data_IF_524822299704
#
_entry.id   IF_524822299704
#
_cell.length_a   1.000
_cell.length_b   1.000
_cell.length_c   1.000
_cell.angle_alpha   90.00
_cell.angle_beta   90.00
_cell.angle_gamma   90.00
#
_symmetry.space_group_name_H-M   'P 1'
#
loop_
_entity.id
_entity.type
_entity.pdbx_description
1 polymer ?
#
# COMPACT_ATOMS: atom_id res chain seq x y z
N UNK A 1 -18.21 2.29 10.73
CA UNK A 1 -17.07 1.54 10.51
C UNK A 1 -15.98 1.78 10.03
N UNK A 2 -14.88 1.51 10.90
CA UNK A 2 -13.38 1.83 9.83
C UNK A 2 -13.95 0.41 8.47
N UNK A 3 -13.70 1.03 7.11
CA UNK A 3 -13.70 -0.01 6.18
C UNK A 3 -12.30 -0.61 6.57
N UNK A 4 -12.74 -1.73 6.66
CA UNK A 4 -10.99 -3.21 6.39
C UNK A 4 -10.08 -2.18 6.24
N UNK A 5 -9.31 -1.53 6.22
CA UNK A 5 -7.44 -1.41 5.84
C UNK A 5 -7.08 -2.50 5.33
N UNK A 6 -6.46 -2.83 4.50
CA UNK A 6 -5.56 -3.90 4.51
C UNK A 6 -4.23 -3.83 3.97
N UNK A 7 -3.86 -4.00 5.09
CA UNK A 7 -2.17 -3.84 5.16
C UNK A 7 -1.50 -4.96 4.10
N UNK A 8 -0.03 -3.99 3.23
CA UNK A 8 0.52 -4.72 2.38
C UNK A 8 1.51 -4.42 2.46
N UNK A 9 2.89 -4.98 2.05
CA UNK A 9 4.08 -4.82 1.92
C UNK A 9 4.83 -4.73 0.90
N UNK A 10 5.36 -4.01 0.14
CA UNK A 10 6.00 -3.62 -1.50
C UNK A 10 7.51 -4.04 -0.90
N UNK A 11 8.22 -4.68 -1.78
CA UNK A 11 9.74 -4.20 -1.84
C UNK A 11 10.15 -3.09 -2.96
N UNK A 12 10.58 -2.28 -2.37
CA UNK A 12 11.29 -1.21 -3.03
C UNK A 12 12.55 -0.94 -2.18
N UNK A 13 13.91 -0.38 -3.46
CA UNK A 13 14.95 -0.02 -3.50
C UNK A 13 14.84 0.98 -1.80
N UNK A 14 16.30 0.35 -0.97
CA UNK A 14 16.10 1.22 0.17
C UNK A 14 16.64 2.57 -0.07
N UNK A 15 17.09 2.92 -0.63
CA UNK A 15 17.54 4.63 -0.70
C UNK A 15 16.32 5.10 -1.59
N UNK A 16 15.68 4.54 -2.30
CA UNK A 16 14.21 5.61 -2.51
C UNK A 16 13.13 5.28 -1.59
N UNK A 17 13.13 4.63 -0.62
CA UNK A 17 12.79 4.31 0.61
C UNK A 17 13.48 4.97 2.10
N UNK A 18 14.38 5.38 1.71
CA UNK A 18 15.15 6.33 2.89
C UNK A 18 14.40 8.00 2.54
N UNK A 19 14.82 8.30 1.08
CA UNK A 19 14.41 9.66 -0.07
C UNK A 19 12.85 9.99 0.78
N UNK A 20 11.55 9.00 0.53
CA UNK A 20 10.16 8.88 1.24
C UNK A 20 10.32 9.13 2.66
N UNK A 21 10.97 8.25 3.12
CA UNK A 21 10.68 8.29 4.79
C UNK A 21 10.93 9.80 5.19
N UNK A 22 12.05 10.56 4.81
CA UNK A 22 12.58 11.98 4.75
C UNK A 22 12.02 12.74 4.45
N UNK A 23 11.34 12.67 3.31
CA UNK A 23 10.60 13.72 2.74
C UNK A 23 9.42 13.72 3.70
N UNK A 24 8.43 12.45 3.85
CA UNK A 24 6.84 12.46 4.85
C UNK A 24 7.52 13.19 6.10
N UNK A 25 8.62 12.83 6.57
CA UNK A 25 8.72 13.23 7.84
C UNK A 25 9.05 15.14 8.26
N UNK A 26 9.94 15.00 7.06
CA UNK A 26 9.74 16.83 7.08
C UNK A 26 8.71 17.79 6.89
N UNK A 27 7.39 16.88 6.40
CA UNK A 27 6.07 17.55 6.33
C UNK A 27 4.69 16.93 7.29
N UNK A 28 4.98 16.22 8.14
CA UNK A 28 4.82 15.68 9.34
C UNK A 28 3.47 14.86 8.35
N UNK A 29 3.89 14.07 7.34
CA UNK A 29 2.89 13.20 6.80
C UNK A 29 3.50 11.67 6.86
N UNK A 30 2.39 10.71 7.12
CA UNK A 30 2.71 9.67 7.23
C UNK A 30 2.97 8.63 5.96
N UNK A 31 3.89 7.62 5.70
CA UNK A 31 4.34 7.35 4.69
C UNK A 31 3.13 6.68 4.08
N UNK A 32 2.06 5.56 4.52
CA UNK A 32 1.30 4.91 3.89
C UNK A 32 0.04 6.49 3.42
N UNK A 33 -0.27 7.46 4.23
CA UNK A 33 -1.34 8.28 3.67
C UNK A 33 -0.23 8.65 2.57
N UNK A 34 1.23 9.07 2.22
CA UNK A 34 1.47 10.32 1.33
C UNK A 34 1.17 9.07 -0.02
N UNK A 35 1.45 7.92 0.05
CA UNK A 35 1.11 6.86 -0.82
C UNK A 35 -0.08 6.42 -1.58
N UNK A 36 -1.17 6.78 -0.45
CA UNK A 36 -2.44 6.17 -0.71
C UNK A 36 -2.60 7.96 -1.59
N UNK A 37 -2.58 8.74 -1.26
CA UNK A 37 -2.89 9.97 -1.73
C UNK A 37 -2.27 10.33 -3.52
N UNK A 38 -0.97 9.36 -3.83
CA UNK A 38 0.12 9.61 -4.90
C UNK A 38 -1.14 8.29 -5.99
N UNK A 39 -1.52 7.32 -5.60
CA UNK A 39 -1.84 6.56 -5.77
C UNK A 39 -3.38 6.76 -6.31
N UNK A 40 -4.04 7.43 -5.56
CA UNK A 40 -5.31 7.99 -5.69
C UNK A 40 -5.18 8.48 -6.86
N UNK A 41 -4.46 9.50 -6.96
CA UNK A 41 -4.37 10.71 -8.17
C UNK A 41 -4.11 10.15 -9.06
N UNK A 42 -3.09 9.09 -9.27
CA UNK A 42 -2.28 8.19 -10.47
C UNK A 42 -3.80 7.73 -10.96
N UNK A 43 -4.22 6.81 -10.44
CA UNK A 43 -5.56 6.05 -11.06
C UNK A 43 -6.47 7.11 -11.36
N UNK A 44 -7.31 8.32 -10.84
CA UNK A 44 -8.05 8.96 -11.39
C UNK A 44 -7.41 9.71 -12.80
N UNK A 45 -6.04 10.16 -12.59
CA UNK A 45 -6.10 10.38 -13.77
C UNK A 45 -5.84 10.04 -14.95
N UNK A 46 -5.94 8.56 -14.50
CA UNK A 46 -5.80 7.35 -15.51
C UNK A 46 -7.65 7.08 -15.68
N UNK A 47 -8.64 7.54 -15.43
CA UNK A 47 -9.76 7.29 -14.89
C UNK A 47 -10.15 5.77 -15.03
N UNK A 48 -9.13 5.31 -14.04
CA UNK A 48 -9.22 3.93 -13.52
C UNK A 48 -10.35 3.78 -12.68
N UNK A 49 -11.83 2.99 -12.86
CA UNK A 49 -12.80 3.17 -12.23
C UNK A 49 -12.44 2.30 -10.61
N UNK A 50 -13.50 2.91 -9.64
CA UNK A 50 -12.83 2.87 -8.69
C UNK A 50 -14.15 1.38 -8.05
N UNK A 51 -13.30 0.25 -7.41
CA UNK A 51 -14.62 -1.19 -7.57
C UNK A 51 -15.06 -1.44 -6.57
N UNK A 52 -16.22 -1.58 -7.09
CA UNK A 52 -17.59 -1.05 -6.08
C UNK A 52 -17.69 -2.04 -4.62
N UNK A 53 -16.58 -3.25 -4.97
CA UNK A 53 -16.69 -4.41 -4.09
C UNK A 53 -14.97 -4.69 -4.06
N UNK A 54 -15.07 -5.04 -2.57
CA UNK A 54 -13.23 -5.37 -2.77
C UNK A 54 -13.73 -6.74 -2.10
N UNK A 55 -13.62 -7.80 -2.44
CA UNK A 55 -13.82 -8.95 -2.21
C UNK A 55 -12.64 -9.48 -0.69
N UNK A 56 -13.26 -9.88 -0.24
CA UNK A 56 -12.26 -10.60 1.15
C UNK A 56 -11.36 -11.34 0.70
N UNK A 57 -10.15 -10.99 0.78
CA UNK A 57 -9.20 -12.07 0.40
C UNK A 57 -9.62 -13.76 1.23
N UNK A 58 -9.00 -14.53 0.44
CA UNK A 58 -9.36 -15.93 1.61
C UNK A 58 -7.83 -16.34 2.68
N UNK A 59 -8.45 -16.25 4.00
CA UNK A 59 -8.01 -16.37 5.13
C UNK A 59 -7.36 -17.49 4.82
N UNK A 60 -5.80 -17.17 4.78
CA UNK A 60 -4.55 -18.36 5.40
C UNK A 60 -5.31 -19.19 6.31
N UNK A 61 -5.46 -20.40 6.12
CA UNK A 61 -5.57 -21.38 7.28
C UNK A 61 -5.50 -21.18 8.50
N UNK A 62 -6.18 -21.23 9.85
CA UNK A 62 -5.94 -21.10 11.07
C UNK A 62 -4.34 -21.73 11.52
N UNK A 63 -3.03 -21.07 11.48
CA UNK A 63 -2.18 -21.45 12.66
C UNK A 63 -0.99 -20.61 11.51
N UNK A 64 -0.51 -20.41 10.76
CA UNK A 64 0.13 -19.75 9.88
C UNK A 64 0.33 -18.41 10.56
N UNK A 65 1.56 -17.79 10.21
CA UNK A 65 1.90 -16.35 10.62
C UNK A 65 1.72 -15.39 9.78
N UNK A 66 0.63 -14.56 9.68
CA UNK A 66 0.61 -13.56 8.67
C UNK A 66 1.71 -12.93 8.11
N UNK A 67 2.08 -14.26 6.81
CA UNK A 67 2.85 -13.83 5.54
C UNK A 67 2.82 -12.62 5.38
N UNK A 68 4.13 -11.79 5.35
CA UNK A 68 3.84 -10.19 4.78
C UNK A 68 4.25 -11.02 3.42
N UNK A 69 3.49 -10.83 2.50
CA UNK A 69 3.57 -11.16 0.78
C UNK A 69 3.99 -10.22 0.46
N UNK A 70 5.39 -10.19 0.24
CA UNK A 70 6.17 -9.37 -0.34
C UNK A 70 6.22 -9.50 -1.85
N UNK A 71 5.49 -9.00 -2.23
CA UNK A 71 5.70 -8.88 -4.08
C UNK A 71 6.28 -8.30 -4.17
N UNK A 72 7.49 -8.99 -4.88
CA UNK A 72 8.90 -9.05 -5.28
C UNK A 72 8.23 -8.59 -7.04
N UNK A 73 8.88 -7.42 -7.55
CA UNK A 73 8.74 -6.69 -9.17
C UNK A 73 10.11 -7.52 -9.22
N UNK A 74 9.94 -8.25 -10.77
CA UNK A 74 11.19 -8.16 -11.50
C UNK A 74 10.84 -7.37 -12.59
N UNK A 75 12.10 -6.34 -12.27
CA UNK A 75 11.87 -5.34 -13.46
C UNK A 75 12.63 -5.89 -14.87
#
# INVERSE_FOLDING_TARGET
MAKRQTRRSISVKGITYQRLKNFCEAQSLSVSGYLEDIIAAKLDAANVPVPEKVEPRAKPKAGEPEEIISQHFTF
#
